data_IF_022464095538
#
_entry.id   IF_022464095538
#
_cell.length_a   1.000
_cell.length_b   1.000
_cell.length_c   1.000
_cell.angle_alpha   90.00
_cell.angle_beta   90.00
_cell.angle_gamma   90.00
#
_symmetry.space_group_name_H-M   'P 1'
#
loop_
_entity.id
_entity.type
_entity.pdbx_description
1 polymer ?
#
# COMPACT_ATOMS: atom_id res chain seq x y z
N UNK A 1 18.89 -17.96 10.00
CA UNK A 1 18.29 -16.88 10.12
C UNK A 1 16.75 -16.40 9.70
N UNK A 2 15.96 -15.95 10.90
CA UNK A 2 14.91 -15.92 10.20
C UNK A 2 14.45 -14.51 9.25
N UNK A 3 13.73 -14.28 8.05
CA UNK A 3 13.47 -13.14 7.74
C UNK A 3 12.46 -12.06 8.73
N UNK A 4 12.59 -10.74 8.52
CA UNK A 4 11.83 -10.17 8.97
C UNK A 4 10.39 -10.02 8.32
N UNK A 5 9.38 -10.13 9.42
CA UNK A 5 8.03 -10.28 9.04
C UNK A 5 8.00 -8.83 8.23
N UNK A 6 7.18 -9.29 7.12
CA UNK A 6 6.44 -8.22 6.19
C UNK A 6 5.36 -7.34 7.13
N UNK A 7 5.47 -5.96 6.31
CA UNK A 7 4.66 -4.63 6.86
C UNK A 7 3.82 -4.38 5.87
N UNK A 8 2.38 -4.40 6.11
CA UNK A 8 1.78 -3.91 5.42
C UNK A 8 1.01 -2.82 5.55
N UNK A 9 0.09 -2.25 4.67
CA UNK A 9 -0.74 -0.83 5.41
C UNK A 9 -2.23 -1.24 4.24
N UNK A 10 -3.03 -1.02 4.90
CA UNK A 10 -4.27 -0.73 4.06
C UNK A 10 -4.74 0.49 3.37
N UNK A 11 -4.83 0.88 2.05
CA UNK A 11 -5.24 2.38 1.36
C UNK A 11 -6.67 1.68 0.48
N UNK A 12 -7.52 2.50 0.32
CA UNK A 12 -8.42 2.62 -0.33
C UNK A 12 -7.92 2.83 -1.49
N UNK A 13 -8.59 1.95 -2.78
CA UNK A 13 -8.88 2.08 -4.27
C UNK A 13 -9.96 3.36 -4.31
N UNK A 14 -9.18 4.66 -5.59
CA UNK A 14 -8.15 4.63 -6.69
C UNK A 14 -6.57 4.11 -5.92
N UNK A 15 -6.20 4.94 -4.82
CA UNK A 15 -5.00 5.50 -4.14
C UNK A 15 -4.23 3.90 -3.94
N UNK A 16 -4.76 2.68 -3.47
CA UNK A 16 -3.93 1.88 -3.24
C UNK A 16 -3.39 1.38 -4.86
N UNK A 17 -4.20 1.63 -5.89
CA UNK A 17 -4.10 0.72 -7.36
C UNK A 17 -2.72 2.01 -7.57
N UNK A 18 -2.86 3.36 -7.52
CA UNK A 18 -1.95 4.19 -8.00
C UNK A 18 -0.44 4.15 -7.33
N UNK A 19 -0.92 4.10 -5.94
CA UNK A 19 0.72 3.73 -5.25
C UNK A 19 1.57 2.74 -6.10
N UNK A 20 0.50 1.53 -6.24
CA UNK A 20 1.52 0.67 -6.81
C UNK A 20 1.86 0.60 -8.27
N UNK A 21 1.39 1.35 -8.73
CA UNK A 21 1.16 1.35 -10.53
C UNK A 21 2.27 2.81 -10.43
N UNK A 22 3.14 3.29 -9.37
CA UNK A 22 3.94 4.45 -9.54
C UNK A 22 3.20 6.05 -9.78
N UNK A 23 1.79 5.75 -9.81
CA UNK A 23 1.37 7.49 -10.95
C UNK A 23 1.19 8.16 -8.82
N UNK A 24 1.50 7.78 -7.81
CA UNK A 24 1.23 8.47 -6.18
C UNK A 24 2.53 8.07 -5.63
N UNK A 25 3.34 8.90 -5.66
CA UNK A 25 4.68 8.87 -5.08
C UNK A 25 4.69 9.51 -3.61
N UNK A 26 3.70 10.01 -2.74
CA UNK A 26 3.42 10.57 -1.58
C UNK A 26 2.09 10.51 -1.02
N UNK A 27 2.15 9.93 0.16
CA UNK A 27 0.39 10.26 0.93
C UNK A 27 0.81 10.61 1.92
N UNK A 28 -0.37 11.33 2.40
CA UNK A 28 -0.49 12.37 3.69
C UNK A 28 -1.25 11.47 4.82
N UNK A 29 -0.60 11.56 6.18
CA UNK A 29 -1.08 11.03 6.95
C UNK A 29 -0.86 11.84 8.23
N UNK A 30 -2.04 11.36 9.26
CA UNK A 30 -1.80 12.22 10.69
C UNK A 30 -0.62 11.48 11.66
N UNK A 31 -0.28 10.62 11.21
CA UNK A 31 0.67 9.78 12.06
C UNK A 31 1.75 9.43 11.55
N UNK A 32 3.25 8.90 12.59
CA UNK A 32 4.25 8.91 11.61
C UNK A 32 4.70 7.74 12.16
N UNK A 33 4.72 6.25 11.30
CA UNK A 33 5.51 5.56 11.28
C UNK A 33 6.94 5.37 11.79
N UNK A 34 7.56 4.20 12.85
CA UNK A 34 8.94 4.47 13.19
C UNK A 34 9.83 3.62 12.09
N UNK A 35 9.06 2.77 11.20
CA UNK A 35 9.30 2.01 9.71
C UNK A 35 9.84 2.42 8.96
N UNK A 36 10.90 2.46 8.43
CA UNK A 36 11.41 2.53 6.56
C UNK A 36 11.78 0.88 5.87
N UNK A 37 11.06 1.29 4.62
CA UNK A 37 11.75 -0.14 3.87
C UNK A 37 10.90 -0.40 3.36
N UNK A 38 10.62 -1.54 2.79
CA UNK A 38 9.15 -2.56 2.30
C UNK A 38 8.19 -2.14 3.03
N UNK A 39 7.14 -1.73 2.38
CA UNK A 39 5.68 -1.54 2.69
C UNK A 39 4.67 -2.55 1.29
N UNK A 40 4.32 -3.09 2.29
CA UNK A 40 3.30 -4.12 0.81
C UNK A 40 1.62 -3.29 0.79
N UNK A 41 1.27 -3.14 0.01
CA UNK A 41 0.14 -2.20 -0.28
C UNK A 41 -1.33 -3.13 -0.50
N UNK A 42 -2.12 -2.93 0.94
CA UNK A 42 -3.44 -3.77 0.81
C UNK A 42 -4.52 -2.72 0.42
N UNK A 43 -5.00 -2.96 -0.87
CA UNK A 43 -6.17 -2.35 -1.39
C UNK A 43 -7.24 -2.89 -0.71
N UNK A 44 -7.87 -1.74 0.47
CA UNK A 44 -9.11 -2.15 1.42
C UNK A 44 -10.17 -2.87 0.43
N UNK A 45 -11.26 -3.03 1.47
CA UNK A 45 -12.51 -3.66 1.04
C UNK A 45 -13.29 -2.52 0.59
N UNK A 46 -12.93 -1.16 1.01
CA UNK A 46 -14.08 -0.09 0.66
C UNK A 46 -13.19 0.69 0.19
N UNK A 47 -14.01 1.25 -1.16
CA UNK A 47 -12.68 2.25 -1.77
C UNK A 47 -13.71 3.87 -2.33
N UNK A 48 -12.80 4.80 -1.91
CA UNK A 48 -12.85 5.78 -2.26
C UNK A 48 -13.90 6.34 -3.40
N UNK A 49 -15.44 6.24 -3.57
CA UNK A 49 -15.98 6.74 -4.56
C UNK A 49 -16.62 8.24 -4.70
N UNK A 50 -15.35 8.98 -3.86
CA UNK A 50 -15.53 10.72 -4.16
C UNK A 50 -14.26 10.78 -5.59
N UNK A 51 -13.48 9.95 -5.57
CA UNK A 51 -12.05 10.13 -6.27
C UNK A 51 -12.38 10.90 -7.96
N UNK A 52 -12.32 11.59 -8.64
CA UNK A 52 -12.36 11.35 -10.11
C UNK A 52 -12.37 10.18 -10.55
N UNK A 53 -12.67 10.05 -11.68
CA UNK A 53 -13.38 8.86 -12.85
C UNK A 53 -11.42 8.92 -13.39
N UNK A 54 -11.27 9.21 -13.86
CA UNK A 54 -9.50 9.57 -14.54
C UNK A 54 -8.31 9.17 -13.78
N UNK A 55 -8.83 9.13 -11.97
CA UNK A 55 -8.29 8.42 -11.39
C UNK A 55 -8.18 6.81 -10.80
N UNK A 56 -9.06 6.27 -11.80
CA UNK A 56 -9.43 4.61 -10.93
C UNK A 56 -8.65 3.81 -12.30
N UNK A 57 -7.96 2.82 -11.91
CA UNK A 57 -8.09 1.49 -12.97
C UNK A 57 -8.64 1.28 -14.18
N UNK A 58 -7.84 0.54 -15.12
CA UNK A 58 -8.24 0.15 -16.05
C UNK A 58 -9.47 -0.78 -15.71
N UNK A 59 -10.25 -0.83 -16.59
CA UNK A 59 -11.34 -1.96 -16.26
C UNK A 59 -10.47 -3.68 -15.77
N UNK A 60 -10.73 -4.01 -14.99
CA UNK A 60 -10.37 -5.70 -14.46
C UNK A 60 -9.06 -5.53 -13.94
N UNK A 61 -8.66 -4.34 -13.87
CA UNK A 61 -7.75 -3.76 -12.78
C UNK A 61 -7.81 -3.77 -11.11
N UNK A 62 -9.05 -3.42 -11.09
CA UNK A 62 -9.47 -3.09 -9.72
C UNK A 62 -9.58 -4.27 -8.72
N UNK A 63 -8.80 -4.50 -7.45
CA UNK A 63 -9.03 -5.62 -6.67
C UNK A 63 -9.27 -5.19 -5.33
N UNK A 64 -9.75 -5.61 -4.22
CA UNK A 64 -10.08 -5.15 -3.18
C UNK A 64 -9.67 -6.32 -2.43
N UNK A 65 -9.48 -6.07 -0.91
CA UNK A 65 -9.18 -7.12 0.41
C UNK A 65 -8.28 -7.90 -0.04
N UNK A 66 -6.70 -7.30 -1.15
CA UNK A 66 -6.29 -8.09 -1.55
C UNK A 66 -4.37 -7.07 -1.28
N UNK A 67 -3.39 -7.86 -0.88
CA UNK A 67 -2.01 -7.45 -1.46
C UNK A 67 -2.49 -7.40 -2.81
N UNK A 68 -1.86 -6.08 -3.46
CA UNK A 68 -1.77 -5.81 -4.45
C UNK A 68 -0.13 -5.13 -5.53
N UNK A 69 0.32 -5.30 -4.53
CA UNK A 69 2.17 -4.80 -4.46
C UNK A 69 2.63 -4.26 -3.55
N UNK A 70 3.83 -3.51 -3.61
CA UNK A 70 4.40 -2.91 -2.15
C UNK A 70 5.61 -2.04 -2.94
N UNK A 71 6.11 -1.08 -1.96
CA UNK A 71 6.64 0.40 -2.41
C UNK A 71 7.85 0.35 -1.30
N UNK A 72 8.85 1.12 -1.32
CA UNK A 72 9.59 1.56 -0.39
C UNK A 72 9.17 2.65 0.59
N UNK A 73 8.91 2.78 1.61
CA UNK A 73 8.80 4.01 2.37
C UNK A 73 10.05 4.14 2.85
N UNK A 74 10.91 5.44 2.19
CA UNK A 74 11.83 5.83 1.59
C UNK A 74 12.12 7.04 2.70
N UNK A 75 10.86 8.15 3.14
CA UNK A 75 11.14 8.63 4.40
C UNK A 75 9.83 9.21 5.10
N UNK A 76 9.77 10.22 5.81
CA UNK A 76 8.52 10.30 6.24
C UNK A 76 9.12 11.99 6.46
N UNK A 77 8.42 13.16 6.03
CA UNK A 77 8.73 14.57 6.12
C UNK A 77 7.01 15.00 6.98
N UNK A 78 7.23 16.72 7.23
CA UNK A 78 6.18 17.23 7.68
C UNK A 78 6.54 17.29 9.32
N UNK A 79 5.13 17.22 9.82
CA UNK A 79 5.23 18.00 11.52
C UNK A 79 3.74 17.15 12.06
N UNK A 80 3.86 17.37 13.52
CA UNK A 80 2.92 16.21 14.04
C UNK A 80 1.35 16.82 13.57
N UNK A 81 0.64 15.77 13.11
CA UNK A 81 -0.73 16.14 12.42
C UNK A 81 -0.66 16.03 11.05
N UNK A 82 0.64 16.16 10.32
CA UNK A 82 0.57 16.49 8.90
C UNK A 82 1.74 15.64 8.28
N UNK A 83 1.91 14.15 8.37
CA UNK A 83 3.05 13.91 7.58
C UNK A 83 2.29 13.04 6.59
N UNK A 84 4.07 13.63 5.60
CA UNK A 84 4.06 12.94 3.69
C UNK A 84 5.33 11.85 4.30
N UNK A 85 4.47 10.73 3.46
CA UNK A 85 5.60 9.32 3.27
C UNK A 85 5.57 9.65 2.13
N UNK A 86 6.82 9.34 2.07
CA UNK A 86 7.92 9.23 0.70
C UNK A 86 8.09 8.39 0.33
N UNK A 87 7.71 7.51 -1.48
CA UNK A 87 7.37 6.19 -1.22
C UNK A 87 8.11 5.96 -2.74
N UNK A 88 8.54 4.89 -2.78
CA UNK A 88 10.07 4.42 -4.27
C UNK A 88 9.51 3.74 -4.16
N UNK A 89 10.02 3.03 -5.61
CA UNK A 89 9.91 1.20 -5.96
C UNK A 89 8.65 0.97 -5.87
N UNK A 90 7.72 1.48 -6.69
CA UNK A 90 7.02 0.70 -6.96
C UNK A 90 6.59 -0.48 -7.87
N UNK A 91 6.05 -1.47 -7.27
CA UNK A 91 6.20 -2.86 -7.53
C UNK A 91 4.15 -2.86 -7.67
N UNK A 92 3.86 -3.66 -8.81
CA UNK A 92 2.62 -4.02 -8.96
C UNK A 92 2.91 -5.83 -8.58
N UNK A 93 2.02 -6.64 -8.28
CA UNK A 93 2.11 -7.76 -8.12
C UNK A 93 1.35 -8.39 -9.60
N UNK A 94 1.51 -9.42 -10.11
CA UNK A 94 1.29 -10.17 -11.21
C UNK A 94 -0.50 -10.80 -11.27
N UNK A 95 0.21 -11.26 -9.73
CA UNK A 95 -1.04 -11.95 -9.13
C UNK A 95 -1.95 -11.23 -8.03
N UNK A 96 -2.73 -10.72 -7.40
CA UNK A 96 -2.79 -10.09 -6.24
C UNK A 96 -2.78 -10.83 -5.34
N UNK A 97 -2.39 -10.93 -4.02
CA UNK A 97 -2.92 -11.99 -2.90
C UNK A 97 -4.20 -11.64 -2.27
N UNK A 98 -5.31 -12.12 -3.05
CA UNK A 98 -6.67 -12.15 -2.70
C UNK A 98 -7.20 -12.68 -1.38
N UNK A 99 -8.60 -12.22 -0.47
CA UNK A 99 -9.00 -13.05 0.14
C UNK A 99 -7.90 -12.32 2.23
N UNK A 100 -7.91 -11.13 1.71
CA UNK A 100 -7.00 -10.77 3.07
C UNK A 100 -7.56 -9.41 3.72
N UNK A 101 -7.93 -9.73 5.07
CA UNK A 101 -8.29 -8.81 5.59
C UNK A 101 -7.17 -7.86 5.98
N UNK A 102 -7.23 -6.94 6.29
CA UNK A 102 -6.87 -5.36 6.39
C UNK A 102 -7.09 -4.69 8.04
N UNK A 103 -6.46 -4.24 8.31
CA UNK A 103 -5.91 -3.63 9.92
C UNK A 103 -5.40 -2.53 9.51
N UNK A 104 -5.83 -1.80 10.89
CA UNK A 104 -5.52 -0.32 10.98
C UNK A 104 -4.23 -0.22 11.49
N UNK A 105 -3.22 1.00 10.91
CA UNK A 105 -1.98 1.26 10.72
C UNK A 105 -1.12 0.20 10.27
N UNK A 106 0.46 0.52 10.47
CA UNK A 106 1.00 -0.60 9.63
C UNK A 106 1.39 -2.13 10.90
N UNK A 107 0.91 -3.53 9.89
CA UNK A 107 0.45 -4.27 10.60
C UNK A 107 1.69 -5.36 9.87
N UNK A 108 1.93 -6.34 10.65
CA UNK A 108 2.58 -7.35 10.15
C UNK A 108 1.87 -8.72 9.28
N UNK A 109 2.17 -9.25 8.16
CA UNK A 109 1.63 -10.00 7.48
C UNK A 109 2.66 -11.40 6.83
N UNK A 110 1.82 -12.62 7.01
CA UNK A 110 2.55 -13.38 6.18
C UNK A 110 2.12 -13.59 5.13
N UNK A 111 3.07 -13.72 3.99
CA UNK A 111 3.26 -13.85 2.77
C UNK A 111 3.03 -15.22 2.51
N UNK A 112 2.57 -15.55 0.94
CA UNK A 112 2.55 -16.37 0.61
C UNK A 112 4.03 -17.03 0.41
N UNK A 113 4.69 -18.86 -0.29
CA UNK A 113 6.19 -18.84 0.01
C UNK A 113 5.93 -18.05 -1.71
N UNK A 114 7.00 -17.92 -1.21
CA UNK A 114 7.68 -17.62 -2.75
C UNK A 114 7.57 -15.85 -3.22
N UNK A 115 6.96 -15.26 -2.74
CA UNK A 115 6.42 -13.89 -2.48
C UNK A 115 7.55 -13.06 -1.86
N UNK A 116 7.98 -12.42 -2.64
CA UNK A 116 8.85 -11.04 -1.57
C UNK A 116 9.33 -10.06 -2.43
N UNK A 117 10.11 -9.16 -1.89
CA UNK A 117 9.92 -7.40 -2.69
C UNK A 117 11.32 -8.11 -2.98
#
# INVERSE_FOLDING_TARGET
MTAEPARAISVMNPWAWRIVAGLQVVVERTWKPSWRGVLWIHAGKDSDLSAPAELWPPAGRLVTSAIIGHVTLADVQGQPGAWRWVLTDPRQLAEPVTGVRGHPGLWLIDLPPGLSA
#
